data_IF_802500253757
#
_entry.id   IF_802500253757
#
_cell.length_a   1.000
_cell.length_b   1.000
_cell.length_c   1.000
_cell.angle_alpha   90.00
_cell.angle_beta   90.00
_cell.angle_gamma   90.00
#
_symmetry.space_group_name_H-M   'P 1'
#
loop_
_entity.id
_entity.type
_entity.pdbx_description
1 polymer ?
#
# COMPACT_ATOMS: atom_id res chain seq x y z
N UNK A 1 9.31 7.85 6.12
CA UNK A 1 8.07 8.56 6.95
C UNK A 1 6.78 8.22 7.04
N UNK A 2 6.16 7.37 6.51
CA UNK A 2 4.98 6.59 7.07
C UNK A 2 3.52 7.42 7.33
N UNK A 3 3.66 8.87 6.50
CA UNK A 3 3.17 9.71 6.67
C UNK A 3 1.42 9.08 6.50
N UNK A 4 0.83 8.07 5.36
CA UNK A 4 -0.34 7.63 5.58
C UNK A 4 -0.27 6.02 6.36
N UNK A 5 0.65 5.80 7.12
CA UNK A 5 0.52 5.16 7.87
C UNK A 5 0.77 3.50 7.63
N UNK A 6 0.64 2.66 8.28
CA UNK A 6 1.32 1.16 7.89
C UNK A 6 0.80 0.53 6.13
N UNK A 7 -0.87 1.34 6.04
CA UNK A 7 -0.92 1.16 4.66
C UNK A 7 -0.45 2.23 3.33
N UNK A 8 0.50 2.67 4.02
CA UNK A 8 1.51 4.18 2.91
C UNK A 8 2.19 3.51 1.61
N UNK A 9 2.43 2.20 1.65
CA UNK A 9 2.57 1.34 0.32
C UNK A 9 1.32 0.90 -0.40
N UNK A 10 0.06 0.70 -0.21
CA UNK A 10 -0.71 0.63 -1.02
C UNK A 10 -1.34 2.05 -1.34
N UNK A 11 -1.42 2.79 -0.35
CA UNK A 11 -2.05 4.22 -0.38
C UNK A 11 -1.62 5.00 -1.79
N UNK A 12 -0.21 4.99 -1.93
CA UNK A 12 0.49 5.56 -3.08
C UNK A 12 0.14 4.89 -4.50
N UNK A 13 -0.14 3.47 -4.42
CA UNK A 13 -0.33 2.58 -5.80
C UNK A 13 -1.88 3.47 -6.15
N UNK A 14 -3.23 3.25 -4.92
CA UNK A 14 -4.13 4.05 -5.03
C UNK A 14 -4.39 5.26 -5.89
N UNK A 15 -3.03 5.68 -5.59
CA UNK A 15 -3.03 7.25 -6.15
C UNK A 15 -2.99 7.41 -7.46
N UNK A 16 -2.44 6.42 -8.07
CA UNK A 16 -1.92 6.15 -9.15
C UNK A 16 -3.19 5.36 -9.99
N UNK A 17 -4.17 4.21 -9.37
CA UNK A 17 -5.20 3.86 -10.09
C UNK A 17 -6.41 4.87 -10.16
N UNK A 18 -6.74 5.90 -9.50
CA UNK A 18 -7.54 7.42 -9.57
C UNK A 18 -6.82 7.95 -10.65
N UNK A 19 -5.97 7.97 -10.89
CA UNK A 19 -5.40 9.05 -11.72
C UNK A 19 -5.80 8.43 -13.39
N UNK A 20 -5.45 7.37 -13.25
CA UNK A 20 -5.84 6.68 -14.33
C UNK A 20 -7.37 6.45 -14.51
N UNK A 21 -7.93 5.64 -13.48
CA UNK A 21 -9.52 5.73 -13.98
C UNK A 21 -9.90 7.36 -14.27
N UNK A 22 -9.60 8.70 -14.58
CA UNK A 22 -10.07 9.87 -14.99
C UNK A 22 -10.04 9.62 -16.24
N UNK A 23 -9.21 9.31 -17.02
CA UNK A 23 -9.11 9.31 -18.38
C UNK A 23 -10.12 7.92 -18.60
N UNK A 24 -10.96 7.50 -18.19
CA UNK A 24 -11.90 6.27 -18.51
C UNK A 24 -13.11 7.53 -18.47
N UNK A 25 -13.31 8.35 -17.58
CA UNK A 25 -14.56 8.98 -16.93
C UNK A 25 -14.74 9.86 -18.04
N UNK A 26 -14.06 10.82 -18.29
CA UNK A 26 -14.09 12.54 -18.63
C UNK A 26 -12.37 12.74 -19.64
N UNK A 27 -13.19 13.66 -20.15
CA UNK A 27 -11.86 14.46 -20.81
C UNK A 27 -11.03 15.05 -19.65
N UNK A 28 -9.83 14.75 -19.19
CA UNK A 28 -9.02 15.18 -18.48
C UNK A 28 -8.02 16.66 -18.95
N UNK A 29 -7.67 17.36 -18.39
CA UNK A 29 -6.95 18.60 -18.42
C UNK A 29 -5.82 18.31 -17.51
N UNK A 30 -4.98 19.21 -17.77
CA UNK A 30 -3.62 19.06 -16.15
C UNK A 30 -4.43 19.51 -14.96
N UNK A 31 -4.92 20.14 -14.71
CA UNK A 31 -5.69 21.20 -13.50
C UNK A 31 -6.62 19.96 -13.21
N UNK A 32 -7.29 19.03 -13.37
CA UNK A 32 -8.01 17.68 -12.44
C UNK A 32 -7.28 16.80 -12.37
N UNK A 33 -5.84 16.65 -12.92
CA UNK A 33 -5.45 15.46 -12.66
C UNK A 33 -4.47 16.32 -11.05
N UNK A 34 -3.51 17.54 -11.37
CA UNK A 34 -2.98 17.90 -10.40
C UNK A 34 -4.45 18.46 -9.39
N UNK A 35 -5.56 18.67 -8.92
CA UNK A 35 -6.61 18.89 -8.09
C UNK A 35 -6.69 17.63 -7.26
N UNK A 36 -6.80 16.67 -8.29
CA UNK A 36 -6.83 15.33 -7.24
C UNK A 36 -5.33 14.41 -7.30
N UNK A 37 -4.73 14.79 -7.32
CA UNK A 37 -3.52 14.59 -6.74
C UNK A 37 -3.37 15.78 -4.86
N UNK A 38 -3.39 16.78 -5.30
CA UNK A 38 -3.66 17.50 -4.22
C UNK A 38 -4.90 16.96 -3.06
N UNK A 39 -5.86 16.71 -3.42
CA UNK A 39 -6.50 16.03 -2.83
C UNK A 39 -6.59 14.69 -1.56
N UNK A 40 -5.89 13.92 -2.75
CA UNK A 40 -5.39 12.83 -2.37
C UNK A 40 -4.07 12.81 -1.78
N UNK A 41 -3.32 13.32 -1.43
CA UNK A 41 -2.43 14.20 -0.42
C UNK A 41 -2.80 14.18 0.60
N UNK A 42 -3.95 15.68 0.42
CA UNK A 42 -4.18 15.62 2.17
C UNK A 42 -5.18 14.67 3.09
N UNK A 43 -6.62 13.77 1.82
CA UNK A 43 -6.97 12.71 2.44
C UNK A 43 -5.91 11.69 2.89
N UNK A 44 -5.65 10.98 2.14
CA UNK A 44 -4.67 9.79 2.50
C UNK A 44 -3.36 10.13 3.32
N UNK A 45 -2.85 11.36 3.26
CA UNK A 45 -1.43 11.38 4.10
C UNK A 45 -1.59 12.49 5.12
N UNK A 46 -3.01 13.32 5.21
CA UNK A 46 -2.37 14.66 5.68
C UNK A 46 -1.46 15.72 6.18
N UNK A 47 -1.36 15.81 4.17
CA UNK A 47 -0.23 16.38 3.84
C UNK A 47 -0.67 17.26 2.84
N UNK A 48 -0.30 18.73 3.41
CA UNK A 48 -1.18 20.21 2.35
C UNK A 48 0.67 19.93 1.20
N UNK A 49 0.49 20.36 0.21
CA UNK A 49 1.55 20.53 -1.05
C UNK A 49 0.94 21.60 -1.30
N UNK A 50 1.80 23.06 -0.89
CA UNK A 50 2.37 24.26 -1.68
C UNK A 50 3.13 24.73 -2.57
N UNK A 51 4.00 23.64 -3.31
CA UNK A 51 5.32 24.48 -3.64
C UNK A 51 4.81 24.48 -4.78
N UNK A 52 3.74 24.26 -5.65
CA UNK A 52 3.37 24.09 -7.11
C UNK A 52 3.62 22.59 -7.54
N UNK A 53 4.46 21.70 -6.96
CA UNK A 53 4.85 20.68 -7.60
C UNK A 53 4.13 19.04 -8.28
N UNK A 54 3.00 19.51 -7.76
CA UNK A 54 1.85 18.41 -8.55
C UNK A 54 2.07 18.99 -10.04
N UNK A 55 1.61 20.80 -10.06
CA UNK A 55 1.54 21.03 -11.62
C UNK A 55 2.45 20.63 -12.76
N UNK A 56 3.82 20.18 -12.50
CA UNK A 56 4.81 19.74 -13.55
C UNK A 56 4.33 18.34 -13.58
N UNK A 57 3.65 17.50 -12.26
CA UNK A 57 3.74 15.86 -12.58
C UNK A 57 2.44 15.94 -13.55
N UNK A 58 1.32 16.49 -13.20
CA UNK A 58 0.14 16.54 -14.17
C UNK A 58 0.42 16.86 -15.00
N UNK A 59 1.69 17.85 -16.16
CA UNK A 59 1.41 17.78 -17.16
C UNK A 59 1.89 16.60 -17.54
N UNK A 60 3.18 16.49 -17.09
CA UNK A 60 3.91 14.79 -17.47
C UNK A 60 2.92 13.77 -17.44
N UNK A 61 2.58 13.40 -16.78
CA UNK A 61 1.14 12.69 -16.73
C UNK A 61 0.23 12.74 -18.10
N UNK A 62 -0.12 13.69 -18.74
CA UNK A 62 -0.87 14.25 -19.62
C UNK A 62 -0.26 13.87 -21.05
N UNK A 63 1.18 14.58 -20.88
CA UNK A 63 2.07 13.86 -22.31
C UNK A 63 2.10 12.87 -22.41
N UNK A 64 2.76 11.67 -21.79
CA UNK A 64 2.79 10.31 -21.69
C UNK A 64 1.56 9.79 -21.90
N UNK A 65 0.37 9.83 -21.16
CA UNK A 65 -1.00 9.81 -21.90
C UNK A 65 -1.24 10.10 -23.86
N UNK A 66 -0.87 11.19 -23.98
CA UNK A 66 -0.89 11.41 -25.53
C UNK A 66 0.12 10.61 -26.32
N UNK A 67 1.49 10.71 -25.54
CA UNK A 67 2.12 9.47 -26.38
C UNK A 67 1.82 7.91 -26.41
N UNK A 68 1.59 7.64 -25.32
CA UNK A 68 0.89 6.40 -25.56
C UNK A 68 -0.57 6.49 -26.49
N UNK A 69 -0.84 7.47 -26.52
CA UNK A 69 -2.31 7.15 -27.70
C UNK A 69 -1.57 7.22 -28.93
N UNK A 70 -0.48 7.97 -29.15
CA UNK A 70 0.33 7.72 -30.50
C UNK A 70 0.91 6.39 -30.93
N UNK A 71 1.05 5.47 -29.76
CA UNK A 71 1.61 4.29 -30.15
C UNK A 71 2.93 4.55 -30.00
N UNK A 72 3.65 5.36 -28.73
CA UNK A 72 5.22 5.79 -28.34
C UNK A 72 5.29 5.50 -26.78
N UNK A 73 5.72 4.85 -26.77
CA UNK A 73 6.14 4.36 -25.33
C UNK A 73 7.72 3.94 -24.79
N UNK A 74 8.47 5.18 -26.00
CA UNK A 74 10.07 5.41 -25.55
C UNK A 74 10.68 5.78 -24.21
N UNK A 75 9.09 6.78 -23.78
CA UNK A 75 9.63 7.73 -22.51
C UNK A 75 9.03 6.49 -21.22
N UNK A 76 7.99 5.88 -21.62
CA UNK A 76 7.60 5.16 -20.59
C UNK A 76 9.11 3.92 -20.18
N UNK A 77 9.15 3.74 -21.13
CA UNK A 77 10.08 2.59 -21.22
C UNK A 77 11.41 2.92 -20.03
N UNK A 78 11.74 4.31 -20.60
CA UNK A 78 13.32 4.78 -20.25
C UNK A 78 12.96 4.87 -18.54
N UNK A 79 11.60 5.54 -18.77
CA UNK A 79 11.26 5.71 -17.00
C UNK A 79 10.82 4.55 -16.24
N UNK A 80 10.87 3.32 -16.61
CA UNK A 80 10.77 1.84 -16.21
C UNK A 80 11.99 1.13 -16.09
N UNK A 81 13.21 1.56 -17.23
CA UNK A 81 14.52 1.11 -16.37
C UNK A 81 15.47 1.80 -15.46
N UNK A 82 15.14 3.29 -15.37
CA UNK A 82 15.42 3.79 -14.55
C UNK A 82 14.86 3.84 -12.86
N UNK A 83 13.29 3.30 -13.07
CA UNK A 83 12.83 2.82 -11.69
C UNK A 83 13.96 1.77 -11.40
N UNK A 84 13.83 0.56 -11.93
CA UNK A 84 14.35 -0.74 -11.98
C UNK A 84 15.63 -0.29 -11.59
N UNK A 85 16.72 0.56 -11.84
CA UNK A 85 18.11 0.54 -11.67
C UNK A 85 17.97 0.95 -9.94
N UNK A 86 16.79 1.95 -9.70
CA UNK A 86 16.54 2.59 -8.42
C UNK A 86 16.05 1.98 -7.46
N UNK A 87 15.31 0.23 -7.90
CA UNK A 87 15.31 -1.01 -6.88
C UNK A 87 16.19 -0.94 -6.19
N UNK A 88 16.88 -2.05 -7.64
CA UNK A 88 18.51 -2.62 -7.36
C UNK A 88 19.50 -2.36 -6.31
N UNK A 89 19.22 -0.39 -6.69
CA UNK A 89 20.02 -0.08 -5.59
C UNK A 89 19.60 0.22 -4.16
N UNK A 90 18.42 0.10 -3.47
CA UNK A 90 17.68 0.38 -2.76
C UNK A 90 18.01 -0.96 -1.69
N UNK A 91 18.10 -1.54 -2.39
CA UNK A 91 17.99 -2.75 -2.15
C UNK A 91 19.45 -3.81 -1.06
N UNK A 92 20.41 -3.16 -2.03
CA UNK A 92 22.06 -3.24 -1.73
C UNK A 92 21.97 -2.21 -0.69
N UNK A 93 21.19 -1.01 -0.77
CA UNK A 93 21.17 0.10 0.56
C UNK A 93 20.69 -0.48 1.80
N UNK A 94 20.61 -1.00 2.36
CA UNK A 94 20.18 -2.18 3.95
C UNK A 94 21.63 -1.74 4.20
N UNK A 95 21.87 -1.00 5.06
CA UNK A 95 23.09 -0.11 6.15
C UNK A 95 23.25 -1.22 6.92
N UNK A 96 24.37 -2.52 7.11
CA UNK A 96 24.35 -2.81 8.72
C UNK A 96 24.88 -1.97 9.21
N UNK A 97 24.72 -1.91 9.64
CA UNK A 97 24.93 -0.86 11.19
C UNK A 97 25.92 -1.81 12.13
N UNK A 98 27.02 -1.32 11.53
CA UNK A 98 28.18 -1.83 12.59
C UNK A 98 28.19 -0.89 14.08
N UNK A 99 27.35 -1.39 14.93
CA UNK A 99 27.59 -0.41 16.04
C UNK A 99 29.19 -1.43 16.79
N UNK A 100 29.80 0.31 16.33
CA UNK A 100 31.00 -0.53 16.98
C UNK A 100 31.46 0.24 18.78
N UNK A 101 31.12 -0.85 19.78
CA UNK A 101 31.49 -0.39 20.89
C UNK A 101 31.86 0.71 21.24
N UNK A 102 31.70 2.12 21.69
CA UNK A 102 31.97 3.04 22.54
C UNK A 102 32.26 2.68 23.19
N UNK A 103 33.97 2.86 23.91
CA UNK A 103 33.84 2.75 25.28
C UNK A 103 33.69 3.52 26.50
N UNK A 104 33.33 5.09 25.56
CA UNK A 104 32.93 5.71 26.78
C UNK A 104 31.43 5.81 26.89
N UNK A 105 30.46 5.37 26.68
CA UNK A 105 29.42 4.80 27.06
C UNK A 105 28.95 3.19 26.86
N UNK A 106 28.35 2.75 27.88
CA UNK A 106 27.92 1.22 27.96
C UNK A 106 26.57 1.40 27.58
N UNK A 107 26.35 0.96 27.16
CA UNK A 107 24.42 0.44 25.86
C UNK A 107 24.18 -0.88 27.34
N UNK A 108 23.32 -0.40 28.46
CA UNK A 108 22.56 -1.23 29.37
C UNK A 108 21.25 -1.01 28.78
N UNK A 109 20.91 -1.42 27.66
CA UNK A 109 19.87 -1.89 26.49
C UNK A 109 19.70 -3.03 26.55
N UNK A 110 18.96 -3.67 27.76
CA UNK A 110 17.92 -4.96 27.43
C UNK A 110 17.67 -5.54 26.75
N UNK A 111 18.19 -6.61 25.74
CA UNK A 111 17.66 -7.51 24.68
C UNK A 111 15.78 -7.72 24.71
N UNK A 112 15.09 -7.25 23.49
CA UNK A 112 14.30 -8.23 23.39
C UNK A 112 13.67 -8.49 22.04
N UNK A 113 14.48 -9.66 21.65
CA UNK A 113 14.96 -10.09 20.04
C UNK A 113 13.58 -11.10 19.96
N UNK A 114 12.20 -10.79 19.49
CA UNK A 114 11.30 -11.65 18.75
C UNK A 114 10.91 -11.29 17.68
N UNK A 115 11.86 -11.49 16.49
CA UNK A 115 11.68 -11.89 15.14
C UNK A 115 11.71 -13.33 14.42
N UNK A 116 10.12 -13.55 14.84
CA UNK A 116 9.91 -14.49 14.13
C UNK A 116 9.84 -13.98 12.97
N UNK A 117 9.82 -14.65 11.98
CA UNK A 117 9.68 -15.02 10.45
C UNK A 117 8.13 -15.17 9.90
N UNK A 118 7.89 -14.75 8.90
CA UNK A 118 6.67 -15.41 7.85
C UNK A 118 6.93 -14.49 6.64
N UNK A 119 7.71 -14.41 6.01
CA UNK A 119 7.47 -14.34 4.57
C UNK A 119 6.60 -15.22 3.51
N UNK A 120 5.37 -15.02 2.97
CA UNK A 120 5.28 -15.53 2.27
C UNK A 120 4.68 -14.63 0.97
N UNK A 121 5.69 -15.22 0.14
CA UNK A 121 6.10 -15.26 -1.57
C UNK A 121 4.35 -15.77 -1.87
N UNK A 122 3.46 -15.01 -2.58
CA UNK A 122 2.66 -15.84 -3.73
C UNK A 122 2.67 -14.61 -4.59
N UNK A 123 3.39 -14.97 -5.71
CA UNK A 123 3.62 -14.81 -6.98
C UNK A 123 2.90 -16.37 -7.42
N UNK A 124 1.78 -16.84 -7.80
CA UNK A 124 1.24 -17.41 -8.94
C UNK A 124 -0.02 -16.96 -9.44
N UNK A 125 0.47 -17.21 -10.65
CA UNK A 125 -0.93 -17.02 -11.36
C UNK A 125 -1.63 -18.31 -12.14
N UNK A 126 -2.61 -18.60 -11.54
CA UNK A 126 -3.53 -20.23 -12.15
C UNK A 126 -4.78 -19.93 -12.76
N UNK A 127 -5.59 -19.91 -13.74
CA UNK A 127 -6.75 -20.22 -14.09
C UNK A 127 -6.95 -21.27 -13.73
N UNK A 128 -8.02 -21.79 -13.32
CA UNK A 128 -9.02 -23.27 -13.61
C UNK A 128 -10.05 -23.46 -12.92
N UNK A 129 -11.52 -23.31 -13.69
CA UNK A 129 -12.80 -24.01 -13.79
C UNK A 129 -13.33 -24.26 -12.90
N UNK A 130 -14.21 -23.90 -12.65
CA UNK A 130 -15.80 -24.87 -12.34
C UNK A 130 -15.98 -26.26 -11.04
N UNK A 131 -16.49 -25.79 -10.15
CA UNK A 131 -17.86 -26.80 -9.78
C UNK A 131 -18.28 -26.21 -8.25
N UNK A 132 -19.42 -26.81 -8.04
CA UNK A 132 -20.46 -26.64 -6.63
C UNK A 132 -19.75 -27.34 -5.44
N UNK A 133 -19.96 -26.32 -4.65
CA UNK A 133 -20.78 -27.17 -2.85
C UNK A 133 -20.83 -26.03 -2.08
N UNK A 134 -22.45 -26.45 -1.48
CA UNK A 134 -22.84 -26.48 -0.11
C UNK A 134 -22.56 -26.48 0.70
N UNK A 135 -22.50 -25.93 1.68
CA UNK A 135 -22.09 -25.88 2.78
C UNK A 135 -22.78 -25.00 4.24
N UNK A 136 -23.90 -25.24 4.71
CA UNK A 136 -24.45 -24.95 6.08
C UNK A 136 -23.79 -23.74 6.53
N UNK A 137 -24.89 -22.84 7.15
CA UNK A 137 -25.37 -21.80 8.04
C UNK A 137 -23.98 -22.53 9.27
N UNK A 138 -23.12 -21.08 9.63
CA UNK A 138 -22.41 -20.91 10.95
C UNK A 138 -23.24 -19.62 11.09
N UNK A 139 -23.63 -19.72 12.40
CA UNK A 139 -24.53 -18.64 13.22
C UNK A 139 -23.68 -17.35 13.44
N UNK A 140 -25.37 -16.48 13.15
CA UNK A 140 -24.83 -14.58 12.73
C UNK A 140 -24.98 -14.06 14.45
N UNK A 141 -23.98 -13.08 14.63
CA UNK A 141 -23.76 -12.64 15.79
C UNK A 141 -25.24 -11.83 16.50
N UNK A 142 -25.67 -12.24 17.48
CA UNK A 142 -26.94 -11.81 18.24
C UNK A 142 -26.51 -10.12 18.82
N UNK A 143 -27.22 -9.17 17.94
CA UNK A 143 -27.11 -7.76 18.20
C UNK A 143 -28.28 -7.40 18.70
N UNK A 144 -28.23 -6.71 19.87
CA UNK A 144 -29.09 -6.21 21.29
C UNK A 144 -29.63 -4.83 20.60
N UNK A 145 -30.80 -4.35 20.87
CA UNK A 145 -31.24 -3.08 20.98
C UNK A 145 -30.38 -1.53 20.57
N UNK A 146 -29.30 -1.48 21.43
CA UNK A 146 -28.49 -0.99 21.09
C UNK A 146 -27.21 -0.89 20.41
N UNK A 147 -27.20 -1.86 19.42
CA UNK A 147 -26.31 -2.17 18.34
C UNK A 147 -25.04 -3.06 18.62
N UNK A 148 -25.16 -3.19 19.91
CA UNK A 148 -24.17 -3.78 20.50
C UNK A 148 -23.48 -5.12 20.31
N UNK A 149 -22.52 -6.30 19.71
CA UNK A 149 -22.29 -7.80 19.84
C UNK A 149 -22.13 -8.35 21.36
N UNK A 150 -23.07 -9.05 21.86
CA UNK A 150 -23.25 -9.95 23.13
C UNK A 150 -22.36 -10.97 22.81
N UNK A 151 -21.62 -10.52 24.26
CA UNK A 151 -20.16 -11.32 24.53
C UNK A 151 -20.72 -12.80 24.98
N UNK A 152 -20.84 -13.95 24.40
CA UNK A 152 -21.64 -15.30 24.78
C UNK A 152 -19.90 -16.04 25.59
N UNK A 153 -20.44 -16.32 27.04
CA UNK A 153 -19.48 -16.74 28.18
C UNK A 153 -19.49 -17.94 27.84
N UNK A 154 -18.27 -19.08 27.30
CA UNK A 154 -17.82 -20.26 26.92
C UNK A 154 -17.97 -20.89 28.11
N UNK A 155 -19.19 -22.04 27.78
CA UNK A 155 -19.01 -22.67 29.43
C UNK A 155 -18.35 -24.10 29.27
N UNK A 156 -17.57 -23.95 30.73
CA UNK A 156 -17.06 -24.96 31.18
C UNK A 156 -17.22 -26.43 31.38
N UNK A 157 -17.10 -27.30 30.42
CA UNK A 157 -17.42 -28.48 30.01
C UNK A 157 -16.18 -29.36 31.19
N UNK A 158 -17.11 -29.69 32.31
CA UNK A 158 -16.45 -30.39 33.12
C UNK A 158 -15.95 -31.61 32.48
N UNK A 159 -14.85 -32.16 32.37
CA UNK A 159 -14.08 -33.85 32.11
C UNK A 159 -14.78 -34.55 33.57
N UNK A 160 -15.81 -35.44 33.61
CA UNK A 160 -15.64 -36.79 34.70
C UNK A 160 -15.58 -38.08 34.39
N UNK A 161 -14.51 -38.79 34.48
CA UNK A 161 -14.14 -39.85 34.76
C UNK A 161 -15.12 -40.75 33.59
#
# INVERSE_FOLDING_TARGET
NQWGGPQSADKRDWITAIVVELFEQKIVDVQLIEETMLYAMQDEFDVQVEDDSALPLAVLILKIYKEISQGQFETVDGMYAKWLERQKKKESSHYQVQIQEDPENPDDSDESAEDEEEQTLHDDVEMDLDDDHDHQARNAPIIDDDGFQLVQKKGRRDKRT
#
